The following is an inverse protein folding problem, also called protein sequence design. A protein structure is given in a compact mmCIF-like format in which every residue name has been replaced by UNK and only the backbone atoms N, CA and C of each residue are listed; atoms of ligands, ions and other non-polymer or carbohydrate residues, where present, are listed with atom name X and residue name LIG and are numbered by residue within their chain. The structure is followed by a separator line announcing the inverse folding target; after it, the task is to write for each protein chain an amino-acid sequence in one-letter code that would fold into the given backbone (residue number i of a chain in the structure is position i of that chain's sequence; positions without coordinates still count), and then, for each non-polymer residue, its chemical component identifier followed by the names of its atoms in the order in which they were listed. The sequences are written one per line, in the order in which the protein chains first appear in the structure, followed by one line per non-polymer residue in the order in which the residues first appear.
data_IF_460525827917
#
_entry.id   IF_460525827917
#
_cell.length_a   1.000
_cell.length_b   1.000
_cell.length_c   1.000
_cell.angle_alpha   90.00
_cell.angle_beta   90.00
_cell.angle_gamma   90.00
#
_symmetry.space_group_name_H-M   'P 1'
#
loop_
_entity.id
_entity.type
_entity.pdbx_description
1 polymer ?
#
# COMPACT_ATOMS: atom_id res chain seq x y z
N UNK A 1 -11.93 -7.28 21.60
CA UNK A 1 -11.43 -6.11 20.86
C UNK A 1 -10.18 -5.59 21.18
N UNK A 2 -9.58 -5.36 20.06
CA UNK A 2 -8.70 -4.81 19.96
C UNK A 2 -8.88 -3.61 20.17
N UNK A 3 -8.52 -2.47 20.90
CA UNK A 3 -8.66 -1.31 21.01
C UNK A 3 -7.84 -0.67 19.99
N UNK A 4 -8.61 -0.09 19.10
CA UNK A 4 -7.56 0.42 18.05
C UNK A 4 -7.50 1.87 17.96
N UNK A 5 -6.25 2.81 17.98
CA UNK A 5 -6.36 4.45 18.26
C UNK A 5 -6.92 4.93 17.82
N UNK A 6 -7.84 5.72 18.51
CA UNK A 6 -8.28 6.75 17.58
C UNK A 6 -7.26 7.94 16.81
N UNK A 7 -7.60 7.93 15.03
CA UNK A 7 -6.77 8.57 14.52
C UNK A 7 -6.66 10.01 15.04
N UNK A 8 -5.13 10.13 14.45
CA UNK A 8 -5.23 11.74 15.03
C UNK A 8 -4.39 12.65 13.81
N UNK A 9 -4.70 13.77 13.40
CA UNK A 9 -4.03 14.80 12.22
C UNK A 9 -2.81 14.90 12.52
N UNK A 10 -1.72 14.74 11.54
CA UNK A 10 -0.50 15.63 11.74
C UNK A 10 -0.43 16.59 10.54
N UNK A 11 0.13 17.56 10.58
CA UNK A 11 0.29 18.56 9.61
C UNK A 11 1.99 18.63 9.18
N UNK A 12 1.83 17.64 7.99
CA UNK A 12 3.76 17.87 7.51
C UNK A 12 3.69 18.16 6.05
N UNK A 13 4.39 19.00 5.88
CA UNK A 13 4.37 19.93 4.56
C UNK A 13 3.45 20.07 4.04
N UNK A 14 2.12 21.12 4.42
CA UNK A 14 1.23 21.70 4.08
C UNK A 14 0.39 21.03 3.71
N UNK A 15 0.20 19.12 4.01
CA UNK A 15 -0.34 18.23 4.05
C UNK A 15 -1.20 17.94 5.42
N UNK A 16 -2.22 17.74 5.44
CA UNK A 16 -2.82 16.82 6.19
C UNK A 16 -2.94 15.51 6.50
N UNK A 17 -2.27 14.84 7.57
CA UNK A 17 -2.05 13.28 7.27
C UNK A 17 -3.07 12.27 8.58
N UNK A 18 -4.07 11.86 8.21
CA UNK A 18 -4.85 11.17 9.24
C UNK A 18 -4.19 10.05 9.64
N UNK A 19 -3.49 10.08 11.04
CA UNK A 19 -2.47 8.51 11.23
C UNK A 19 -3.31 7.99 12.27
N UNK A 20 -2.70 6.55 12.71
CA UNK A 20 -3.18 5.81 13.84
C UNK A 20 -1.99 5.12 13.84
N UNK A 21 -1.63 5.07 15.45
CA UNK A 21 -0.38 5.03 15.77
C UNK A 21 -0.31 3.94 16.64
N UNK A 22 0.53 2.89 17.18
CA UNK A 22 0.79 2.10 18.35
C UNK A 22 2.34 1.92 18.59
N UNK A 23 2.49 1.24 19.61
CA UNK A 23 3.71 0.71 20.01
C UNK A 23 4.05 1.88 20.89
N UNK A 24 5.42 1.72 21.26
CA UNK A 24 5.72 3.05 22.62
C UNK A 24 6.40 4.29 21.75
N UNK A 25 6.54 5.09 21.94
CA UNK A 25 6.44 6.42 21.49
C UNK A 25 7.96 6.50 21.21
N UNK A 26 8.98 6.13 22.23
CA UNK A 26 10.32 6.15 22.32
C UNK A 26 10.95 4.56 21.83
N UNK A 27 10.74 4.05 20.89
CA UNK A 27 11.01 2.47 20.97
C UNK A 27 11.80 2.69 19.95
N UNK A 28 13.08 2.25 19.83
CA UNK A 28 14.34 2.06 18.46
C UNK A 28 14.28 2.01 17.23
N UNK A 29 12.82 1.48 16.55
CA UNK A 29 12.61 1.18 15.46
C UNK A 29 10.95 1.83 15.31
N UNK A 30 10.87 2.70 14.05
CA UNK A 30 9.87 3.04 13.46
C UNK A 30 9.44 2.42 12.04
N UNK A 31 7.94 2.00 12.28
CA UNK A 31 7.32 1.37 10.39
C UNK A 31 6.42 2.63 10.33
N UNK A 32 6.26 2.61 8.94
CA UNK A 32 5.68 3.43 8.22
C UNK A 32 4.81 2.56 7.49
N UNK A 33 3.53 3.12 7.72
CA UNK A 33 2.34 1.51 7.26
C UNK A 33 1.70 2.87 6.18
N UNK A 34 1.47 2.14 4.65
CA UNK A 34 0.85 3.23 3.80
C UNK A 34 -0.11 1.96 3.24
N UNK A 35 -1.31 2.74 3.39
CA UNK A 35 -2.81 1.51 3.04
C UNK A 35 -2.68 1.14 1.70
N UNK A 36 -3.48 0.46 1.28
CA UNK A 36 -3.96 0.75 -0.27
C UNK A 36 -5.06 1.86 -0.71
N UNK A 37 -5.25 1.88 -1.62
CA UNK A 37 -5.62 2.94 -2.34
C UNK A 37 -7.19 3.07 -1.89
N UNK A 38 -7.95 4.00 -1.90
CA UNK A 38 -9.05 4.12 -1.19
C UNK A 38 -9.38 4.18 0.31
N UNK A 39 -8.25 3.16 1.13
CA UNK A 39 -8.39 3.25 2.44
C UNK A 39 -7.60 3.46 3.25
N UNK A 40 -8.30 4.11 4.80
CA UNK A 40 -7.71 4.76 5.96
C UNK A 40 -6.64 4.18 7.05
N UNK A 41 -5.60 5.02 7.04
CA UNK A 41 -4.94 4.13 8.10
C UNK A 41 -5.42 3.05 9.19
N UNK A 42 -6.59 2.87 9.40
CA UNK A 42 -7.23 1.65 10.08
C UNK A 42 -7.21 0.53 9.62
N UNK A 43 -7.09 0.67 7.77
CA UNK A 43 -6.61 -0.67 7.55
C UNK A 43 -5.49 -1.59 7.56
N UNK A 44 -5.07 -1.08 8.69
CA UNK A 44 -3.88 -2.25 9.07
C UNK A 44 -3.73 -2.34 10.35
N UNK A 45 -5.30 -2.02 11.02
CA UNK A 45 -5.55 -2.61 12.45
C UNK A 45 -5.38 -3.42 13.43
N UNK A 46 -4.93 -4.86 12.08
CA UNK A 46 -5.31 -6.29 12.55
C UNK A 46 -3.30 -6.57 12.78
N UNK A 47 -2.82 -5.87 11.83
CA UNK A 47 -1.26 -5.78 11.70
C UNK A 47 -0.44 -5.01 12.94
N UNK A 48 -1.37 -3.94 13.58
CA UNK A 48 -0.83 -3.19 14.47
C UNK A 48 -1.10 -3.93 15.66
N UNK A 49 -1.86 -4.98 16.12
CA UNK A 49 -2.48 -5.54 16.89
C UNK A 49 -1.58 -6.69 17.27
N UNK A 50 -0.36 -6.97 16.53
CA UNK A 50 0.41 -7.59 16.40
C UNK A 50 1.50 -8.44 17.78
N UNK A 51 1.39 -9.45 18.71
CA UNK A 51 2.19 -9.13 19.61
C UNK A 51 3.96 -9.11 19.39
N UNK A 52 4.35 -9.73 18.00
CA UNK A 52 6.00 -9.68 17.44
C UNK A 52 6.00 -8.13 17.13
N UNK A 53 5.51 -7.17 16.64
CA UNK A 53 5.34 -6.04 16.89
C UNK A 53 5.16 -4.73 17.83
N UNK A 54 4.82 -5.44 19.10
CA UNK A 54 4.22 -4.29 20.33
C UNK A 54 5.68 -3.92 20.79
N UNK A 55 6.91 -3.76 20.56
CA UNK A 55 8.27 -3.26 20.64
C UNK A 55 8.28 -2.34 19.68
N UNK A 56 7.68 -2.30 18.82
CA UNK A 56 8.30 -1.37 17.10
C UNK A 56 7.22 0.12 17.17
N UNK A 57 7.15 1.02 17.12
CA UNK A 57 6.58 2.20 16.97
C UNK A 57 6.09 1.76 15.30
N UNK A 58 4.86 1.96 15.70
CA UNK A 58 3.70 1.62 13.52
C UNK A 58 2.98 2.98 14.00
N UNK A 59 3.56 3.96 12.45
CA UNK A 59 2.71 4.78 12.22
C UNK A 59 2.04 4.72 10.58
N UNK A 60 0.82 3.88 10.66
CA UNK A 60 -0.24 3.97 10.09
C UNK A 60 -0.70 5.25 9.08
N UNK A 61 -0.89 5.92 8.04
CA UNK A 61 -1.20 6.96 7.21
C UNK A 61 -2.68 7.08 6.35
N UNK A 62 -3.24 7.67 6.56
CA UNK A 62 -4.83 7.79 5.14
C UNK A 62 -3.94 8.74 4.02
N UNK A 63 -3.35 8.00 3.12
CA UNK A 63 -3.16 8.89 2.07
C UNK A 63 -3.83 10.20 2.03
N UNK A 64 -3.61 11.13 1.28
CA UNK A 64 -3.79 12.40 0.75
C UNK A 64 -4.69 11.95 -0.64
N UNK A 65 -5.96 12.47 -0.56
CA UNK A 65 -7.08 12.05 -1.45
C UNK A 65 -7.96 10.42 -1.21
N UNK A 66 -7.56 9.81 -0.24
CA UNK A 66 -8.10 8.63 -0.46
C UNK A 66 -8.76 8.23 0.95
N UNK A 67 -9.71 8.14 1.23
CA UNK A 67 -10.86 7.26 2.61
C UNK A 67 -11.40 9.23 2.99
N UNK A 68 -11.71 10.02 2.18
CA UNK A 68 -11.88 11.40 2.73
C UNK A 68 -11.41 12.21 3.02
N UNK A 69 -10.17 11.90 3.27
CA UNK A 69 -8.97 13.10 3.14
C UNK A 69 -8.79 13.85 1.40
N UNK A 70 -8.21 15.08 2.06
CA UNK A 70 -8.16 16.38 0.81
C UNK A 70 -7.55 15.65 -0.14
N UNK A 71 -6.93 15.70 -1.81
CA UNK A 71 -6.00 15.42 -2.30
C UNK A 71 -5.06 16.15 -2.62
N UNK A 72 -3.93 15.34 -2.82
CA UNK A 72 -2.78 16.69 -3.24
C UNK A 72 -2.93 17.30 -4.67
N UNK A 73 -2.34 18.07 -5.01
CA UNK A 73 -2.70 18.76 -6.20
C UNK A 73 -2.12 17.45 -7.02
N UNK A 74 -1.21 17.30 -7.31
CA UNK A 74 -0.33 16.23 -8.60
C UNK A 74 -1.13 14.69 -7.53
N UNK A 75 -1.66 13.99 -8.28
CA UNK A 75 -2.25 12.37 -7.98
C UNK A 75 -1.03 11.33 -8.83
N UNK A 76 0.14 11.53 -9.18
CA UNK A 76 1.17 10.69 -9.57
C UNK A 76 1.43 10.12 -8.26
N UNK A 77 1.89 8.97 -8.59
CA UNK A 77 2.78 7.68 -8.07
C UNK A 77 4.06 9.21 -7.36
N UNK A 78 4.80 9.56 -8.55
CA UNK A 78 5.95 10.26 -7.83
C UNK A 78 6.37 11.37 -6.45
N UNK A 79 4.47 11.98 -7.29
CA UNK A 79 4.16 12.81 -6.49
C UNK A 79 3.80 12.41 -4.80
N UNK A 80 3.09 11.29 -5.43
CA UNK A 80 2.89 10.46 -3.55
C UNK A 80 4.40 9.80 -2.89
N UNK A 81 5.18 9.51 -3.30
CA UNK A 81 6.13 9.20 -3.18
C UNK A 81 7.64 10.59 -2.25
N UNK A 82 7.36 11.05 -2.85
CA UNK A 82 7.64 12.84 -2.70
C UNK A 82 7.07 12.96 -1.70
N UNK A 83 6.01 12.86 -1.09
CA UNK A 83 5.20 13.70 0.47
C UNK A 83 5.53 12.65 0.79
N UNK A 84 5.36 11.64 0.50
CA UNK A 84 5.64 10.52 1.66
C UNK A 84 6.57 10.37 2.39
N UNK A 85 7.42 10.54 1.50
CA UNK A 85 9.07 10.59 2.05
C UNK A 85 9.57 11.53 2.96
N UNK A 86 8.79 12.64 2.68
CA UNK A 86 8.72 14.17 3.92
C UNK A 86 8.45 13.37 5.25
N UNK A 87 7.16 12.57 5.06
CA UNK A 87 6.48 12.45 6.14
C UNK A 87 6.79 11.15 6.71
N UNK A 88 7.74 9.93 6.03
CA UNK A 88 8.71 9.27 6.82
C UNK A 88 9.97 10.03 7.59
N UNK A 89 10.69 10.40 6.95
CA UNK A 89 11.39 11.61 7.43
C UNK A 89 10.97 11.98 9.10
N UNK A 90 10.01 12.43 9.24
CA UNK A 90 9.29 13.74 9.99
C UNK A 90 8.93 12.50 10.94
N UNK A 91 8.49 11.13 10.61
CA UNK A 91 8.12 10.27 11.34
C UNK A 91 9.25 9.30 12.18
N UNK A 92 10.51 9.69 11.36
CA UNK A 92 12.10 8.92 12.17
C UNK A 92 11.13 7.59 11.74
N UNK A 93 11.15 6.66 10.35
CA UNK A 93 10.68 5.94 9.91
C UNK A 93 11.94 5.33 9.27
N UNK A 94 11.86 4.03 10.27
CA UNK A 94 13.11 3.06 9.90
C UNK A 94 13.32 2.54 8.26
N UNK A 95 11.52 1.56 8.45
CA UNK A 95 11.13 0.53 7.31
C UNK A 95 9.68 1.22 7.13
N UNK A 96 9.31 1.07 5.19
CA UNK A 96 8.43 1.28 4.93
C UNK A 96 7.57 0.11 4.67
N UNK A 97 6.13 0.03 4.77
CA UNK A 97 5.82 -1.21 4.28
C UNK A 97 3.81 -0.12 3.74
N UNK A 98 4.16 -1.15 2.43
CA UNK A 98 2.70 -0.75 1.50
C UNK A 98 2.39 -1.54 0.82
N UNK A 99 0.60 -1.59 1.27
CA UNK A 99 -0.35 -2.03 0.62
C UNK A 99 -0.58 -1.67 -1.00
N UNK A 100 -0.37 -2.62 -1.69
CA UNK A 100 -1.17 -2.22 -3.24
C UNK A 100 -0.82 -0.84 -3.61
N UNK A 101 -1.56 -0.03 -3.88
CA UNK A 101 -1.44 1.51 -4.28
C UNK A 101 -0.04 2.10 -3.34
N UNK A 102 -0.18 1.74 -1.74
CA UNK A 102 0.95 2.04 -0.50
C UNK A 102 2.31 1.38 -1.06
N UNK A 103 1.99 0.04 -1.87
CA UNK A 103 3.36 -0.63 -1.98
C UNK A 103 3.99 0.54 -3.26
N UNK A 104 3.29 0.67 -4.25
CA UNK A 104 3.67 1.59 -5.39
C UNK A 104 4.34 2.52 -5.15
N UNK A 105 3.73 3.34 -4.25
CA UNK A 105 4.65 4.47 -3.64
C UNK A 105 5.77 4.29 -3.02
N UNK A 106 5.75 3.11 -2.20
CA UNK A 106 7.18 2.30 -1.21
C UNK A 106 7.97 2.37 -2.10
N UNK A 107 7.83 1.64 -3.39
CA UNK A 107 8.54 1.16 -4.71
C UNK A 107 9.06 2.53 -5.42
N UNK A 108 8.58 3.49 -5.67
CA UNK A 108 8.92 4.78 -5.84
C UNK A 108 9.80 5.51 -4.86
N UNK A 109 10.03 5.46 -3.86
CA UNK A 109 10.31 6.07 -2.78
C UNK A 109 11.67 5.38 -2.89
N UNK A 110 12.17 4.12 -2.67
CA UNK A 110 13.28 3.25 -2.90
C UNK A 110 14.18 3.66 -4.13
N UNK A 111 13.48 3.48 -5.19
CA UNK A 111 13.78 3.53 -6.96
C UNK A 111 14.26 4.84 -7.28
N UNK A 112 13.67 5.83 -6.33
CA UNK A 112 14.60 7.14 -6.72
C UNK A 112 15.23 7.50 -5.99
N UNK A 113 15.90 6.68 -5.07
CA UNK A 113 16.70 7.22 -3.91
C UNK A 113 16.38 8.08 -2.39
N UNK A 114 15.10 8.51 -2.49
CA UNK A 114 15.12 9.50 -1.60
C UNK A 114 14.62 8.57 -0.13
N UNK A 115 14.43 7.56 -0.09
CA UNK A 115 13.94 6.21 0.79
C UNK A 115 15.52 5.49 0.83
N UNK A 116 16.18 4.71 1.82
CA UNK A 116 16.97 4.01 1.97
C UNK A 116 16.54 3.02 3.07
N UNK A 117 15.75 3.17 3.96
CA UNK A 117 15.83 1.82 4.52
C UNK A 117 15.33 0.70 3.78
N UNK A 118 15.05 -0.57 4.76
CA UNK A 118 14.33 -1.60 4.47
C UNK A 118 12.87 -1.31 3.54
N UNK A 119 12.20 -1.91 3.34
CA UNK A 119 10.69 -1.88 2.59
C UNK A 119 10.06 -3.41 2.23
N UNK A 120 8.34 -3.07 2.75
CA UNK A 120 7.92 -4.74 2.55
C UNK A 120 6.81 -3.97 1.38
N UNK A 121 6.77 -5.06 0.12
CA UNK A 121 5.40 -4.20 -0.93
C UNK A 121 5.08 -5.33 -1.18
N UNK A 122 3.24 -5.58 -0.47
CA UNK A 122 2.54 -5.94 0.13
C UNK A 122 1.56 -5.85 -1.26
N UNK A 123 1.25 -7.15 -2.44
CA UNK A 123 0.44 -6.76 -3.16
C UNK A 123 0.53 -5.54 -4.34
N UNK A 124 1.94 -5.85 -4.67
CA UNK A 124 2.43 -4.45 -5.61
C UNK A 124 2.24 -5.15 -7.04
N UNK A 125 1.86 -4.43 -7.82
CA UNK A 125 1.62 -4.33 -9.30
C UNK A 125 2.96 -3.48 -9.82
N UNK A 126 4.32 -4.34 -10.49
CA UNK A 126 5.06 -3.42 -11.49
C UNK A 126 4.96 -3.41 -12.33
N UNK A 127 3.77 -3.98 -12.96
CA UNK A 127 3.34 -3.62 -14.89
C UNK A 127 2.23 -3.91 -14.95
N UNK A 128 1.49 -3.28 -16.35
CA UNK A 128 0.51 -3.29 -16.28
C UNK A 128 -0.23 -4.61 -16.77
N UNK A 129 0.55 -5.80 -16.83
CA UNK A 129 0.70 -7.09 -16.93
C UNK A 129 0.16 -7.77 -15.58
N UNK A 130 0.31 -7.07 -14.65
CA UNK A 130 0.29 -7.53 -13.47
C UNK A 130 -0.92 -7.92 -12.94
N UNK A 131 -1.67 -6.45 -13.71
CA UNK A 131 -2.96 -6.16 -13.02
C UNK A 131 -4.31 -6.97 -13.64
N UNK A 132 -5.61 -7.50 -13.00
CA UNK A 132 -6.12 -8.29 -13.44
C UNK A 132 -7.06 -7.72 -14.77
N UNK A 133 -7.29 -8.59 -16.10
CA UNK A 133 -7.75 -8.21 -17.96
C UNK A 133 -8.58 -7.53 -17.00
N UNK A 134 -9.92 -7.59 -16.19
CA UNK A 134 -11.24 -7.06 -16.12
C UNK A 134 -11.01 -5.41 -15.59
N UNK A 135 -9.43 -5.37 -14.20
CA UNK A 135 -9.54 -3.72 -14.09
C UNK A 135 -8.96 -3.34 -15.12
N UNK A 136 -7.99 -3.96 -15.88
CA UNK A 136 -7.18 -3.01 -16.81
C UNK A 136 -8.69 -2.37 -17.76
N UNK A 137 -8.76 -3.43 -17.94
CA UNK A 137 -10.64 -3.18 -19.20
C UNK A 137 -11.67 -2.08 -18.65
N UNK A 138 -11.40 -1.54 -17.06
CA UNK A 138 -12.46 -1.03 -16.30
C UNK A 138 -11.18 1.00 -16.45
N UNK A 139 -10.18 1.08 -16.72
CA UNK A 139 -9.57 1.59 -16.44
C UNK A 139 -9.09 2.13 -17.84
N UNK A 140 -8.98 1.30 -18.80
CA UNK A 140 -9.55 1.90 -19.95
C UNK A 140 -10.59 2.16 -20.81
N UNK A 141 -11.71 1.91 -20.40
CA UNK A 141 -12.98 2.20 -20.03
C UNK A 141 -12.86 3.72 -19.52
N UNK A 142 -12.55 4.41 -18.39
CA UNK A 142 -11.92 5.32 -18.28
C UNK A 142 -12.04 6.57 -18.75
N UNK A 143 -10.91 6.68 -19.48
CA UNK A 143 -10.51 7.34 -20.27
C UNK A 143 -11.83 7.97 -21.61
N UNK A 144 -12.47 7.24 -21.76
CA UNK A 144 -13.47 7.29 -22.71
C UNK A 144 -14.93 7.17 -22.41
N UNK A 145 -15.16 6.84 -20.65
CA UNK A 145 -16.65 7.36 -20.15
C UNK A 145 -16.38 8.47 -18.73
N UNK A 146 -15.70 9.07 -18.73
CA UNK A 146 -15.35 9.73 -17.77
C UNK A 146 -15.08 9.56 -16.54
N UNK A 147 -16.06 9.69 -15.39
CA UNK A 147 -16.03 8.87 -13.96
C UNK A 147 -16.70 7.86 -14.00
N UNK A 148 -17.88 7.54 -14.52
CA UNK A 148 -18.51 6.46 -15.19
C UNK A 148 -17.99 5.01 -14.54
N UNK A 149 -16.53 4.69 -14.92
CA UNK A 149 -16.17 3.40 -14.49
C UNK A 149 -15.41 3.64 -13.04
N UNK A 150 -14.69 4.59 -12.31
CA UNK A 150 -14.99 4.91 -10.82
C UNK A 150 -15.82 4.22 -10.41
N UNK A 151 -17.07 5.11 -10.62
CA UNK A 151 -18.34 5.00 -9.73
C UNK A 151 -18.84 3.28 -10.21
N UNK A 152 -18.42 2.65 -11.21
CA UNK A 152 -18.65 1.51 -11.39
C UNK A 152 -18.20 0.23 -10.11
N UNK A 153 -16.80 0.97 -10.19
CA UNK A 153 -15.65 0.42 -8.99
C UNK A 153 -15.87 0.56 -8.18
N UNK A 154 -16.44 2.00 -7.19
CA UNK A 154 -17.06 2.09 -6.07
C UNK A 154 -17.78 1.48 -5.85
N UNK A 155 -18.67 1.10 -6.86
CA UNK A 155 -20.42 0.38 -5.56
C UNK A 155 -19.53 -1.52 -6.24
N UNK A 156 -18.93 -1.58 -6.95
CA UNK A 156 -18.43 -3.11 -6.50
C UNK A 156 -17.20 -3.51 -5.50
N UNK A 157 -17.02 -2.58 -5.38
CA UNK A 157 -15.73 -2.56 -4.05
C UNK A 157 -17.02 -3.49 -2.46
N UNK A 158 -18.15 -2.75 -2.40
CA UNK A 158 -18.49 -3.97 -1.49
C UNK A 158 -18.86 -4.91 -1.38
N UNK A 159 -18.62 -5.96 -2.66
CA UNK A 159 -19.38 -7.23 -3.10
C UNK A 159 -17.76 -8.05 -2.60
N UNK A 160 -16.63 -6.78 -3.38
CA UNK A 160 -15.24 -7.99 -2.79
C UNK A 160 -14.86 -8.28 -1.33
N UNK A 161 -15.04 -6.46 -0.61
CA UNK A 161 -15.20 -7.01 0.65
C UNK A 161 -16.23 -7.86 1.42
N UNK A 162 -17.03 -8.21 0.75
CA UNK A 162 -18.31 -9.29 1.35
C UNK A 162 -16.83 -10.63 1.25
N UNK A 163 -16.41 -10.83 0.09
CA UNK A 163 -15.94 -12.25 -0.18
C UNK A 163 -14.55 -12.35 0.39
N UNK A 164 -13.93 -11.61 1.26
CA UNK A 164 -12.53 -11.17 2.21
C UNK A 164 -13.04 -11.90 3.39
N UNK A 165 -12.21 -12.66 3.84
CA UNK A 165 -12.40 -13.70 5.04
C UNK A 165 -12.09 -12.86 6.29
N UNK A 166 -12.96 -11.62 6.33
CA UNK A 166 -12.36 -10.47 7.34
C UNK A 166 -13.88 -10.47 8.29
N UNK A 167 -13.63 -10.36 9.93
CA UNK A 167 -14.86 -9.74 10.54
C UNK A 167 -15.63 -8.67 10.24
N UNK A 168 -17.02 -8.80 10.19
CA UNK A 168 -18.42 -7.99 9.94
C UNK A 168 -17.67 -6.15 10.29
N UNK A 169 -17.44 -6.31 11.77
CA UNK A 169 -16.93 -4.83 11.66
C UNK A 169 -16.00 -4.49 10.81
N UNK A 170 -15.03 -5.15 10.64
CA UNK A 170 -13.87 -4.47 9.23
C UNK A 170 -14.25 -4.39 8.63
N UNK A 171 -14.91 -5.34 7.68
CA UNK A 171 -16.15 -4.97 6.68
C UNK A 171 -16.66 -4.03 6.48
N UNK A 172 -17.46 -3.61 7.62
CA UNK A 172 -18.06 -2.26 7.73
C UNK A 172 -17.10 -1.29 7.62
N UNK A 173 -16.25 -1.52 8.56
CA UNK A 173 -15.04 0.23 7.90
C UNK A 173 -14.66 0.46 6.77
N UNK A 174 -13.95 -1.09 6.25
CA UNK A 174 -13.08 -0.73 5.25
C UNK A 174 -14.60 -0.22 3.61
N UNK A 175 -15.61 -1.36 3.97
CA UNK A 175 -17.09 -0.18 3.20
C UNK A 175 -17.34 1.32 3.04
N UNK A 176 -16.98 1.90 4.50
CA UNK A 176 -17.07 3.10 4.89
C UNK A 176 -16.39 4.48 4.30
N UNK A 177 -15.08 3.37 4.28
CA UNK A 177 -13.66 4.14 3.65
C UNK A 177 -13.97 4.20 2.52
N UNK A 178 -14.53 3.70 1.50
CA UNK A 178 -14.59 3.27 0.16
C UNK A 178 -15.68 4.38 -0.36
N UNK A 179 -16.19 4.56 0.77
CA UNK A 179 -17.80 5.57 0.45
C UNK A 179 -17.38 6.81 0.44
N UNK A 180 -16.47 7.08 1.32
CA UNK A 180 -16.16 8.40 1.47
C UNK A 180 -15.26 8.72 0.27
N UNK A 181 -14.60 7.86 -0.98
CA UNK A 181 -13.60 8.52 -1.62
C UNK A 181 -14.19 9.66 -3.19
N UNK A 182 -14.34 10.17 -3.23
CA UNK A 182 -14.23 11.27 -4.27
C UNK A 182 -13.95 10.55 -5.55
N UNK A 183 -15.13 10.37 -6.73
CA UNK A 183 -15.24 9.62 -7.68
C UNK A 183 -14.17 10.35 -8.75
N UNK A 184 -14.34 11.67 -8.87
CA UNK A 184 -13.20 12.79 -9.66
C UNK A 184 -12.01 12.28 -9.48
N UNK A 185 -11.41 12.22 -7.96
CA UNK A 185 -10.19 12.49 -7.29
C UNK A 185 -9.72 10.33 -7.70
N UNK A 186 -10.82 9.89 -7.23
CA UNK A 186 -11.05 8.24 -7.97
C UNK A 186 -10.01 7.87 -9.37
N UNK A 187 -11.12 8.73 -10.23
CA UNK A 187 -10.66 8.40 -11.93
C UNK A 187 -9.12 9.23 -12.00
N UNK A 188 -8.99 10.11 -10.99
CA UNK A 188 -7.92 11.02 -11.44
C UNK A 188 -6.32 9.91 -11.15
N UNK A 189 -6.93 9.57 -9.92
CA UNK A 189 -5.58 8.84 -9.87
C UNK A 189 -5.48 7.31 -10.23
N UNK A 190 -6.81 6.39 -10.53
CA UNK A 190 -6.80 5.83 -11.42
C UNK A 190 -5.82 5.84 -12.50
N UNK A 191 -5.81 6.75 -13.63
CA UNK A 191 -5.47 7.42 -14.59
C UNK A 191 -3.88 7.55 -14.22
N UNK A 192 -3.35 8.17 -13.25
CA UNK A 192 -1.98 8.48 -12.73
C UNK A 192 -1.31 6.88 -12.39
N UNK A 193 -1.98 6.02 -11.87
CA UNK A 193 -1.74 4.61 -11.49
C UNK A 193 -1.70 4.01 -12.83
N UNK A 194 -2.45 4.05 -13.90
CA UNK A 194 -2.21 3.37 -15.33
C UNK A 194 -1.13 4.09 -16.03
N UNK A 195 -0.96 5.28 -15.77
CA UNK A 195 0.09 6.00 -16.65
C UNK A 195 1.67 4.73 -16.32
N UNK A 196 1.75 5.11 -15.05
CA UNK A 196 3.09 4.79 -13.90
C UNK A 196 3.21 3.16 -14.23
N UNK A 197 1.85 2.55 -14.49
CA UNK A 197 2.29 0.79 -14.91
C UNK A 197 2.77 0.45 -16.36
N UNK A 198 2.42 1.62 -17.17
CA UNK A 198 2.93 1.74 -18.93
C UNK A 198 4.24 2.47 -18.96
N UNK A 199 5.14 2.77 -18.09
CA UNK A 199 6.28 3.31 -18.32
C UNK A 199 7.35 2.06 -18.95
N UNK A 200 7.64 2.57 -20.01
CA UNK A 200 8.78 1.62 -20.55
C UNK A 200 10.11 1.49 -19.83
N UNK A 201 9.91 1.17 -19.18
CA UNK A 201 11.43 0.75 -17.78
C UNK A 201 11.11 -0.64 -17.38
N UNK A 202 11.85 -1.48 -16.70
CA UNK A 202 12.28 -2.66 -15.63
C UNK A 202 11.47 -2.15 -14.92
N UNK A 203 10.48 -2.20 -13.92
CA UNK A 203 10.62 -2.14 -12.59
C UNK A 203 10.87 -3.12 -11.63
N UNK A 204 10.96 -4.75 -12.25
CA UNK A 204 12.11 -5.31 -11.44
C UNK A 204 13.39 -5.56 -11.34
N UNK A 205 13.61 -4.93 -12.39
CA UNK A 205 15.70 -4.49 -12.27
C UNK A 205 15.69 -3.01 -11.61
N UNK A 206 14.75 -2.10 -11.41
CA UNK A 206 14.89 -1.10 -10.78
C UNK A 206 15.02 -1.03 -9.70
N UNK A 207 14.06 -2.03 -9.30
CA UNK A 207 14.24 -2.09 -7.50
C UNK A 207 15.00 -3.03 -7.27
N UNK A 208 15.77 -3.57 -7.80
CA UNK A 208 17.36 -4.24 -7.36
C UNK A 208 18.35 -3.27 -7.30
N UNK A 209 18.73 -2.80 -8.76
CA UNK A 209 19.39 -1.36 -8.76
C UNK A 209 19.66 -0.75 -7.87
N UNK A 210 18.30 -0.39 -6.85
CA UNK A 210 18.15 0.53 -5.64
C UNK A 210 18.82 0.04 -4.35
N UNK A 211 19.42 -1.37 -4.17
CA UNK A 211 20.00 -1.83 -3.81
C UNK A 211 19.82 -1.86 -2.04
N UNK A 212 18.53 -1.92 -1.73
CA UNK A 212 17.76 -2.27 -0.80
C UNK A 212 17.43 -2.99 0.02
N UNK A 213 17.12 -3.29 0.88
CA UNK A 213 16.78 -4.62 1.35
C UNK A 213 15.22 -4.68 1.14
N UNK A 214 14.71 -5.82 0.20
CA UNK A 214 13.25 -5.42 -0.18
C UNK A 214 12.52 -6.92 -0.16
N UNK A 215 11.44 -6.82 0.78
CA UNK A 215 10.36 -7.71 0.63
C UNK A 215 8.93 -7.48 -0.92
N UNK A 216 9.15 -8.67 -1.45
CA UNK A 216 8.13 -8.47 -2.77
C UNK A 216 7.19 -9.74 -2.34
N UNK A 217 5.91 -9.49 -1.84
CA UNK A 217 4.50 -10.33 -1.02
C UNK A 217 3.50 -10.40 -1.83
N UNK A 218 3.18 -11.21 -2.05
CA UNK A 218 2.00 -11.57 -3.20
C UNK A 218 1.10 -12.96 -2.61
N UNK A 219 -0.12 -13.36 -2.82
CA UNK A 219 -0.87 -14.06 -2.55
C UNK A 219 -0.67 -15.10 -3.78
N UNK A 220 -0.78 -16.38 -3.52
CA UNK A 220 -0.91 -17.03 -4.75
C UNK A 220 -1.93 -16.92 -5.57
N UNK A 221 -2.94 -16.25 -5.44
CA UNK A 221 -4.32 -15.78 -6.12
C UNK A 221 -4.68 -14.86 -5.55
N UNK A 222 -5.42 -13.66 -6.11
CA UNK A 222 -6.51 -12.64 -5.61
C UNK A 222 -5.92 -11.07 -6.05
N UNK A 223 -4.64 -10.93 -5.48
CA UNK A 223 -3.60 -9.71 -5.66
C UNK A 223 -3.27 -9.51 -6.90
N UNK A 224 -3.19 -10.81 -7.88
CA UNK A 224 -2.63 -10.41 -9.57
C UNK A 224 -1.44 -10.98 -9.95
N UNK A 225 -0.48 -10.55 -8.85
CA UNK A 225 0.83 -11.67 -8.95
C UNK A 225 1.86 -10.96 -9.56
N UNK A 226 3.25 -11.49 -9.87
CA UNK A 226 4.21 -11.11 -10.81
C UNK A 226 4.38 -11.66 -12.01
N UNK A 227 4.78 -11.09 -13.20
CA UNK A 227 4.79 -11.93 -14.29
C UNK A 227 6.27 -12.40 -14.36
N UNK A 228 6.00 -14.02 -14.83
CA UNK A 228 7.17 -14.62 -14.59
C UNK A 228 8.93 -13.77 -15.09
N UNK A 229 9.17 -12.90 -16.02
CA UNK A 229 10.10 -12.23 -16.13
C UNK A 229 10.59 -11.63 -14.66
N UNK A 230 9.66 -10.71 -14.50
CA UNK A 230 9.92 -9.81 -13.10
C UNK A 230 10.22 -10.66 -11.92
N UNK A 231 9.27 -11.86 -11.60
CA UNK A 231 9.69 -12.83 -10.78
C UNK A 231 11.16 -13.04 -10.80
N UNK A 232 11.62 -13.61 -11.96
CA UNK A 232 12.86 -14.21 -12.12
C UNK A 232 14.09 -13.10 -12.14
N UNK A 233 14.03 -11.59 -12.62
CA UNK A 233 14.69 -10.79 -11.96
C UNK A 233 14.28 -10.49 -10.19
N UNK A 234 13.63 -10.30 -9.68
CA UNK A 234 13.49 -10.04 -8.37
C UNK A 234 14.23 -10.92 -7.62
N UNK A 235 13.95 -12.82 -7.60
CA UNK A 235 14.18 -13.84 -6.77
C UNK A 235 15.78 -13.87 -7.53
N UNK A 236 16.32 -13.57 -8.23
CA UNK A 236 18.28 -13.27 -8.90
C UNK A 236 18.25 -12.16 -8.21
N UNK A 237 17.96 -11.32 -7.55
CA UNK A 237 18.12 -9.68 -6.49
C UNK A 237 18.85 -10.49 -5.30
N UNK A 238 19.96 -10.04 -4.50
CA UNK A 238 20.64 -10.52 -3.74
C UNK A 238 19.80 -9.51 -2.53
N UNK A 239 19.17 -8.57 -2.65
CA UNK A 239 18.61 -7.64 -1.80
C UNK A 239 16.90 -7.58 -1.67
N UNK A 240 16.24 -8.50 -2.48
CA UNK A 240 15.13 -8.70 -2.80
C UNK A 240 14.50 -9.68 -2.32
N UNK A 241 13.77 -10.52 -1.58
CA UNK A 241 12.85 -11.68 -1.43
C UNK A 241 11.73 -11.59 -1.60
N UNK A 242 11.50 -12.17 -2.27
CA UNK A 242 9.74 -12.64 -3.30
C UNK A 242 9.60 -13.65 -2.02
N UNK A 243 7.65 -13.76 -1.66
CA UNK A 243 7.52 -14.11 -0.86
C UNK A 243 6.00 -14.45 -1.32
N UNK A 244 5.82 -15.57 -1.38
CA UNK A 244 4.13 -15.83 -1.97
C UNK A 244 4.07 -16.38 -0.93
N UNK A 245 2.30 -16.03 -0.73
CA UNK A 245 1.80 -16.47 0.85
C UNK A 245 0.47 -17.62 0.28
N UNK A 246 0.21 -18.63 0.94
CA UNK A 246 -1.09 -19.77 -0.11
C UNK A 246 -2.15 -19.24 -0.30
N UNK A 247 -2.93 -19.79 -1.17
CA UNK A 247 -4.45 -19.29 -0.66
C UNK A 247 -4.86 -18.03 -1.50
N UNK A 248 -6.37 -17.52 -1.79
CA UNK A 248 -6.86 -16.35 -2.41
C UNK A 248 -7.33 -15.35 -1.00
N UNK A 249 -6.16 -13.99 -1.48
CA UNK A 249 -6.39 -13.23 -0.44
C UNK A 249 -5.65 -12.05 -1.53
N UNK A 250 -7.03 -11.00 -0.78
CA UNK A 250 -7.32 -9.80 -1.51
C UNK A 250 -6.55 -8.63 -0.54
N UNK A 251 -7.09 -8.61 0.67
CA UNK A 251 -6.29 -7.68 1.75
C UNK A 251 -5.59 -8.01 2.43
N UNK A 252 -4.09 -8.10 2.04
CA UNK A 252 -3.21 -8.32 2.48
C UNK A 252 -3.14 -8.59 4.07
N UNK A 253 -2.97 -7.36 4.62
CA UNK A 253 -3.00 -6.65 6.05
C UNK A 253 -4.40 -7.02 7.03
N UNK A 254 -5.61 -7.04 6.14
CA UNK A 254 -6.53 -7.82 6.83
C UNK A 254 -6.52 -9.05 7.14
N UNK A 255 -6.20 -10.00 6.16
CA UNK A 255 -6.76 -11.48 5.83
C UNK A 255 -5.92 -11.98 6.61
N UNK A 256 -4.17 -11.88 6.47
CA UNK A 256 -3.15 -12.41 6.66
C UNK A 256 -2.50 -11.64 7.54
N UNK A 257 -2.55 -11.11 8.83
CA UNK A 257 -2.22 -9.57 9.92
C UNK A 257 -0.99 -10.49 10.26
N UNK A 258 -0.91 -11.99 10.57
CA UNK A 258 -0.11 -12.51 11.35
C UNK A 258 1.39 -12.62 10.55
N UNK A 259 1.34 -13.25 9.04
CA UNK A 259 2.04 -12.97 8.14
C UNK A 259 2.70 -11.86 7.49
N UNK A 260 2.12 -10.27 7.66
CA UNK A 260 2.39 -9.45 7.23
C UNK A 260 3.48 -9.21 8.93
N UNK A 261 2.98 -9.60 9.27
CA UNK A 261 4.10 -9.16 11.05
C UNK A 261 5.07 -9.58 10.69
N UNK A 262 5.29 -11.07 10.77
CA UNK A 262 6.78 -11.94 10.35
C UNK A 262 7.40 -11.11 9.54
N UNK A 263 7.02 -10.64 7.88
CA UNK A 263 7.58 -9.88 7.21
C UNK A 263 8.36 -8.56 7.58
N UNK A 264 7.39 -7.82 8.57
CA UNK A 264 8.01 -6.70 9.03
C UNK A 264 8.94 -7.02 10.01
N UNK A 265 8.64 -8.02 11.14
CA UNK A 265 10.10 -8.35 11.39
C UNK A 265 11.24 -8.37 11.08
N UNK A 266 11.16 -9.23 10.20
CA UNK A 266 12.31 -9.68 8.58
C UNK A 266 13.15 -8.36 8.33
N UNK A 267 12.25 -7.60 8.22
CA UNK A 267 12.49 -6.25 7.13
C UNK A 267 13.57 -5.47 8.52
N UNK A 268 12.82 -5.24 10.00
CA UNK A 268 13.11 -4.77 11.15
C UNK A 268 15.03 -5.09 10.98
N UNK A 269 15.27 -6.53 11.13
CA UNK A 269 16.16 -7.22 10.78
C UNK A 269 17.41 -6.54 10.56
N UNK A 270 17.20 -5.65 9.12
CA UNK A 270 18.21 -5.25 8.30
C UNK A 270 18.33 -4.34 8.53
N UNK A 271 17.90 -3.17 9.72
CA UNK A 271 18.47 -2.12 10.16
C UNK A 271 19.80 -2.54 10.99
#
# INVERSE_FOLDING_TARGET
MTDVPEPSIVLAMDTEWETVESGPADAEQTVLLLPGGMCSARSYAEVMAQSTLAKTRLVAVTMPGHAGAPPPKDLSTESYARITTEFAKSAGADVVVGFSMGAMVAYEMVVSGAFKGPVVLLGASLSAADEPRFFRAIIRLGSILGTLPAAVLKKGVPSMVKRAALPPERQAQLRADFARNNTRDMRRGLQAYLRWLRRDDDPARRLCEAGVPAWVVHAEKGDGGLTQHERGILEACPTVRVVTLPGHIFFLPNEVPERVADVIVQALAEI
#
